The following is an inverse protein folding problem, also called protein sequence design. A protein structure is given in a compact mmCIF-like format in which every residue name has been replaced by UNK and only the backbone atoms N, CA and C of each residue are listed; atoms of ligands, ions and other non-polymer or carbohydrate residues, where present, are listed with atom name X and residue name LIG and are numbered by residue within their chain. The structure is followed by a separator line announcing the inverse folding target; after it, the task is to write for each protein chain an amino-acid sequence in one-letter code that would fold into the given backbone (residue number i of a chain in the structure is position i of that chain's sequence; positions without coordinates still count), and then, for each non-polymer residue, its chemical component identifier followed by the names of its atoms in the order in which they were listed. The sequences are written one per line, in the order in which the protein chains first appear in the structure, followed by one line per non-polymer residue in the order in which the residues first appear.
data_IF_822398782545
#
_entry.id   IF_822398782545
#
_cell.length_a   1.000
_cell.length_b   1.000
_cell.length_c   1.000
_cell.angle_alpha   90.00
_cell.angle_beta   90.00
_cell.angle_gamma   90.00
#
_symmetry.space_group_name_H-M   'P 1'
#
loop_
_entity.id
_entity.type
_entity.pdbx_description
1 polymer ?
#
# COMPACT_ATOMS: atom_id res chain seq x y z
N UNK A 1 26.01 -11.61 -1.74
CA UNK A 1 24.24 -11.12 -0.90
C UNK A 1 24.30 -9.84 -0.41
N UNK A 2 25.03 -9.60 1.04
CA UNK A 2 24.91 -8.70 1.54
C UNK A 2 25.19 -7.29 0.51
N UNK A 3 26.14 -6.75 -0.59
CA UNK A 3 26.52 -6.31 -1.16
C UNK A 3 25.45 -5.27 -2.32
N UNK A 4 24.62 -6.25 -2.83
CA UNK A 4 23.24 -6.28 -3.29
C UNK A 4 22.21 -5.11 -2.42
N UNK A 5 21.61 -5.40 -1.09
CA UNK A 5 20.86 -4.61 -0.24
C UNK A 5 21.61 -3.76 0.34
N UNK A 6 22.60 -3.78 0.70
CA UNK A 6 23.43 -2.88 1.31
C UNK A 6 23.72 -1.28 0.55
N UNK A 7 24.04 -1.82 -0.97
CA UNK A 7 23.34 -0.64 -1.93
C UNK A 7 22.08 -0.01 -1.84
N UNK A 8 21.04 0.15 -1.30
CA UNK A 8 19.14 -0.20 -1.53
C UNK A 8 19.25 1.26 -0.35
N UNK A 9 19.89 0.34 0.83
CA UNK A 9 20.19 1.52 1.98
C UNK A 9 20.34 2.46 1.60
N UNK A 10 21.41 2.99 0.73
CA UNK A 10 22.14 4.83 0.76
C UNK A 10 21.30 5.50 0.21
N UNK A 11 19.72 5.52 0.14
CA UNK A 11 19.05 6.83 -0.69
C UNK A 11 17.87 6.99 0.55
N UNK A 12 17.83 6.12 2.02
CA UNK A 12 16.98 6.30 3.27
C UNK A 12 17.27 7.75 3.91
N UNK A 13 16.42 8.77 3.92
CA UNK A 13 16.65 9.72 4.46
C UNK A 13 16.24 9.64 6.26
N UNK A 14 17.01 10.05 7.36
CA UNK A 14 17.20 9.77 8.54
C UNK A 14 15.77 9.90 9.33
N UNK A 15 14.91 10.44 9.09
CA UNK A 15 13.92 10.50 9.68
C UNK A 15 12.74 8.93 9.27
N UNK A 16 13.36 8.38 8.24
CA UNK A 16 12.63 6.88 8.11
C UNK A 16 13.48 6.05 8.46
N UNK A 17 13.99 6.08 8.95
CA UNK A 17 15.42 5.45 10.14
C UNK A 17 14.39 5.23 11.34
N UNK A 18 14.39 6.04 12.13
CA UNK A 18 13.42 6.23 13.26
C UNK A 18 12.07 5.64 13.71
N UNK A 19 11.28 5.95 12.56
CA UNK A 19 9.93 5.17 12.08
C UNK A 19 9.75 3.91 12.11
N UNK A 20 10.92 3.36 10.96
CA UNK A 20 11.14 1.92 11.01
C UNK A 20 11.61 1.50 12.29
N UNK A 21 12.73 1.73 12.85
CA UNK A 21 13.14 1.30 14.55
C UNK A 21 12.24 1.35 15.10
N UNK A 22 11.37 1.96 15.13
CA UNK A 22 9.87 2.15 16.57
C UNK A 22 8.91 1.12 15.62
N UNK A 23 8.46 0.98 14.39
CA UNK A 23 7.68 -0.13 14.68
C UNK A 23 8.53 -1.52 14.62
N UNK A 24 9.67 -1.83 14.48
CA UNK A 24 10.43 -2.87 14.90
C UNK A 24 9.98 -3.27 16.64
N UNK A 25 10.64 -2.34 17.24
CA UNK A 25 10.24 -2.24 18.75
C UNK A 25 8.71 -2.07 19.38
N UNK A 26 7.75 -2.07 18.46
CA UNK A 26 6.34 -1.93 18.39
C UNK A 26 5.80 -3.41 17.92
N UNK A 27 6.08 -3.72 16.96
CA UNK A 27 5.91 -5.59 16.88
C UNK A 27 6.10 -6.57 17.84
N UNK A 28 7.20 -6.40 18.74
CA UNK A 28 7.68 -7.34 19.53
C UNK A 28 8.39 -8.67 18.25
N UNK A 29 8.90 -8.12 17.25
CA UNK A 29 9.76 -8.80 16.59
C UNK A 29 11.12 -8.19 16.47
N UNK A 30 11.96 -8.96 17.09
CA UNK A 30 13.32 -8.92 16.81
C UNK A 30 13.74 -9.31 15.41
N UNK A 31 13.76 -8.32 14.86
CA UNK A 31 14.58 -8.93 13.12
C UNK A 31 15.79 -9.17 13.48
N UNK A 32 16.50 -10.57 13.09
CA UNK A 32 17.36 -11.02 12.78
C UNK A 32 18.65 -9.67 12.32
N UNK A 33 19.43 -9.42 12.75
CA UNK A 33 19.80 -8.27 12.73
C UNK A 33 20.35 -8.13 10.65
N UNK A 34 20.24 -9.09 10.09
CA UNK A 34 20.25 -9.75 8.66
C UNK A 34 19.46 -8.95 8.08
N UNK A 35 17.83 -8.96 8.45
CA UNK A 35 17.17 -8.75 8.38
C UNK A 35 16.33 -7.40 7.86
N UNK A 36 17.29 -6.51 8.31
CA UNK A 36 17.24 -4.68 8.66
C UNK A 36 18.04 -3.91 7.31
N UNK A 37 18.16 -4.71 6.61
CA UNK A 37 18.37 -3.63 5.08
C UNK A 37 17.00 -3.92 4.45
N UNK A 38 16.77 -5.06 4.27
CA UNK A 38 15.20 -5.06 3.57
C UNK A 38 14.07 -4.63 4.29
N UNK A 39 13.89 -4.76 5.50
CA UNK A 39 12.99 -3.71 5.98
C UNK A 39 13.25 -2.23 6.08
N UNK A 40 14.35 -1.68 5.88
CA UNK A 40 14.69 -0.64 5.40
C UNK A 40 13.85 -0.21 3.93
N UNK A 41 14.29 -0.78 3.19
CA UNK A 41 13.54 -1.41 1.73
C UNK A 41 12.24 -1.05 1.72
N UNK A 42 11.59 -2.39 2.34
CA UNK A 42 10.40 -2.37 2.13
C UNK A 42 9.62 -1.20 2.62
N UNK A 43 9.89 -0.45 3.87
CA UNK A 43 9.85 0.66 4.72
C UNK A 43 9.71 1.82 3.93
N UNK A 44 10.91 2.08 2.87
CA UNK A 44 11.01 2.88 1.73
C UNK A 44 10.55 3.38 0.89
N UNK A 45 10.04 1.89 0.11
CA UNK A 45 9.43 1.86 -1.01
C UNK A 45 7.69 2.27 -0.05
N UNK A 46 7.26 1.49 0.86
CA UNK A 46 5.83 1.68 1.02
C UNK A 46 5.58 3.37 1.46
N UNK A 47 6.45 4.15 1.97
CA UNK A 47 7.05 5.59 2.15
C UNK A 47 6.59 6.44 1.24
N UNK A 48 7.48 6.07 -0.01
CA UNK A 48 7.90 6.76 -1.30
C UNK A 48 6.58 6.83 -1.98
N UNK A 49 5.29 5.53 -2.01
CA UNK A 49 4.07 5.17 -2.41
C UNK A 49 3.36 6.06 -1.79
N UNK A 50 3.30 6.19 -0.57
CA UNK A 50 2.40 6.99 0.53
C UNK A 50 2.30 8.83 -0.42
N UNK A 51 3.57 9.36 -0.32
CA UNK A 51 4.25 10.24 -0.75
C UNK A 51 3.29 10.71 -2.29
N UNK A 52 3.66 10.13 -2.98
CA UNK A 52 3.25 10.13 -4.39
C UNK A 52 2.09 9.37 -4.72
N UNK A 53 0.95 8.89 -3.92
CA UNK A 53 -0.21 9.17 -4.17
C UNK A 53 -0.63 7.40 -4.52
N UNK A 54 -0.12 6.67 -4.66
CA UNK A 54 -0.21 5.66 -5.29
C UNK A 54 -1.23 4.80 -4.77
N UNK A 55 -1.89 4.38 -5.56
CA UNK A 55 -3.37 3.50 -5.34
C UNK A 55 -2.97 2.05 -4.78
N UNK A 56 -2.25 1.39 -5.73
CA UNK A 56 -1.78 -0.23 -5.27
C UNK A 56 -0.33 -0.04 -5.39
N UNK A 57 0.57 -0.91 -4.47
CA UNK A 57 2.19 -1.56 -5.18
C UNK A 57 1.94 -2.84 -5.14
N UNK A 58 2.41 -3.22 -6.25
CA UNK A 58 2.39 -4.55 -6.54
C UNK A 58 3.79 -5.66 -6.55
N UNK A 59 3.85 -5.92 -5.35
CA UNK A 59 5.07 -7.04 -5.35
C UNK A 59 5.24 -8.44 -5.71
N UNK A 60 5.90 -8.39 -7.35
CA UNK A 60 5.82 -9.04 -8.01
C UNK A 60 7.20 -10.50 -8.60
N UNK A 61 7.23 -11.39 -8.01
CA UNK A 61 7.81 -12.24 -8.48
C UNK A 61 7.87 -13.09 -9.50
N UNK A 62 9.29 -13.10 -10.03
CA UNK A 62 9.32 -13.42 -11.69
C UNK A 62 10.24 -14.79 -11.82
N UNK A 63 10.41 -15.34 -12.93
CA UNK A 63 11.48 -16.12 -13.08
C UNK A 63 12.69 -15.95 -12.62
N UNK A 64 12.98 -14.52 -13.02
CA UNK A 64 14.54 -14.07 -12.53
C UNK A 64 14.56 -12.97 -12.18
N UNK A 65 13.63 -12.46 -11.89
CA UNK A 65 13.51 -10.77 -11.10
C UNK A 65 12.33 -11.43 -9.96
N UNK A 66 12.78 -9.85 -9.42
CA UNK A 66 11.73 -9.49 -8.07
C UNK A 66 10.70 -8.17 -8.41
N UNK A 67 9.58 -7.93 -9.03
CA UNK A 67 9.53 -6.67 -9.56
C UNK A 67 8.66 -5.83 -8.79
N UNK A 68 9.06 -4.54 -8.59
CA UNK A 68 7.95 -3.78 -7.48
C UNK A 68 7.42 -2.84 -8.74
N UNK A 69 6.03 -2.82 -8.88
CA UNK A 69 4.88 -1.79 -9.66
C UNK A 69 4.11 -1.01 -8.74
N UNK A 70 3.79 0.31 -8.85
CA UNK A 70 3.23 1.49 -8.24
C UNK A 70 1.70 1.36 -9.13
N UNK A 71 0.60 1.34 -9.18
CA UNK A 71 -0.58 1.96 -9.69
C UNK A 71 -0.88 3.70 -9.41
N UNK A 72 -0.24 4.17 -10.63
CA UNK A 72 -0.41 5.67 -10.81
C UNK A 72 -1.80 5.81 -11.44
N UNK A 73 -2.41 6.40 -11.45
CA UNK A 73 -3.68 7.36 -12.36
C UNK A 73 -4.35 5.51 -13.32
N UNK A 74 -4.37 5.02 -12.43
CA UNK A 74 -5.21 3.47 -13.12
C UNK A 74 -3.93 2.59 -14.22
N UNK A 75 -3.16 3.03 -14.17
CA UNK A 75 -1.64 2.54 -14.50
C UNK A 75 -0.43 2.01 -13.87
N UNK A 76 -0.35 0.76 -14.30
CA UNK A 76 0.90 -0.06 -13.75
C UNK A 76 2.25 0.75 -14.09
N UNK A 77 3.21 0.82 -13.35
CA UNK A 77 4.42 1.43 -13.91
C UNK A 77 5.48 1.08 -12.73
N UNK A 78 6.38 0.38 -13.80
CA UNK A 78 7.80 -0.60 -12.85
C UNK A 78 8.51 0.64 -12.21
N UNK A 79 9.00 0.13 -10.74
CA UNK A 79 9.24 1.17 -10.11
C UNK A 79 10.61 0.56 -9.41
N UNK A 80 10.78 -0.75 -8.87
CA UNK A 80 12.41 -1.77 -8.80
C UNK A 80 12.27 -2.48 -9.57
N UNK A 81 13.45 -3.13 -9.25
CA UNK A 81 13.54 -4.87 -10.21
C UNK A 81 15.02 -5.07 -9.14
N UNK A 82 14.73 -5.70 -8.59
CA UNK A 82 15.41 -6.64 -7.73
C UNK A 82 15.67 -8.14 -7.89
N UNK A 83 17.05 -8.48 -7.55
CA UNK A 83 17.28 -9.91 -7.66
C UNK A 83 16.35 -10.87 -6.89
N UNK A 84 15.84 -12.23 -7.89
CA UNK A 84 14.94 -12.91 -7.55
C UNK A 84 15.12 -13.56 -5.95
N UNK A 85 16.46 -13.64 -5.77
CA UNK A 85 16.93 -14.09 -4.34
C UNK A 85 16.05 -13.01 -3.01
N UNK A 86 15.83 -11.68 -3.61
CA UNK A 86 15.58 -10.89 -2.28
C UNK A 86 13.82 -11.13 -2.41
N UNK A 87 13.10 -11.88 -3.35
CA UNK A 87 11.68 -11.98 -2.89
C UNK A 87 11.26 -13.07 -1.77
N UNK A 88 11.89 -13.77 -1.10
CA UNK A 88 12.07 -14.54 0.27
C UNK A 88 11.67 -13.29 1.31
N UNK A 89 12.44 -12.44 1.39
CA UNK A 89 12.96 -11.64 2.84
C UNK A 89 11.84 -10.63 2.53
N UNK A 90 11.79 -9.93 1.73
CA UNK A 90 10.52 -8.89 0.95
C UNK A 90 9.21 -9.89 1.73
N UNK A 91 8.96 -10.87 1.17
CA UNK A 91 7.58 -11.35 1.14
C UNK A 91 7.56 -11.79 2.55
N UNK A 92 8.40 -12.14 3.60
CA UNK A 92 8.45 -12.42 4.88
C UNK A 92 8.27 -10.99 5.66
N UNK A 93 8.46 -9.83 5.53
CA UNK A 93 8.91 -8.84 6.36
C UNK A 93 7.36 -8.39 5.64
N UNK A 94 6.65 -7.94 4.96
CA UNK A 94 5.61 -7.84 4.63
C UNK A 94 4.62 -8.25 5.26
N UNK A 95 4.43 -9.57 5.09
CA UNK A 95 3.72 -10.65 5.92
C UNK A 95 3.43 -10.26 7.44
N UNK A 96 5.27 -10.08 7.94
CA UNK A 96 5.12 -9.73 9.24
C UNK A 96 4.18 -8.32 9.52
N UNK A 97 4.86 -7.34 8.86
CA UNK A 97 4.06 -6.04 8.90
C UNK A 97 2.50 -6.01 9.04
N UNK A 98 1.55 -6.87 8.56
CA UNK A 98 0.28 -6.89 7.90
C UNK A 98 0.10 -7.97 8.99
N UNK A 99 0.87 -8.90 9.63
CA UNK A 99 0.21 -9.55 10.93
C UNK A 99 -0.20 -11.08 9.87
N UNK A 100 0.47 -11.51 9.10
CA UNK A 100 -0.01 -12.62 8.31
C UNK A 100 1.09 -13.59 8.93
N UNK A 101 0.77 -15.42 8.69
CA UNK A 101 1.20 -15.79 8.92
C UNK A 101 2.64 -16.46 8.06
N UNK A 102 3.60 -15.67 8.12
CA UNK A 102 5.11 -15.77 7.76
C UNK A 102 5.14 -17.70 6.91
N UNK A 103 4.87 -18.72 8.22
CA UNK A 103 5.24 -20.17 7.49
C UNK A 103 4.45 -20.78 6.51
N UNK A 104 2.78 -20.27 6.41
CA UNK A 104 2.34 -20.45 5.49
C UNK A 104 2.70 -20.11 4.59
N UNK A 105 2.71 -20.63 3.14
CA UNK A 105 2.85 -20.38 2.02
C UNK A 105 1.95 -20.56 0.52
N UNK A 106 1.03 -21.72 0.84
CA UNK A 106 0.51 -22.39 -0.07
C UNK A 106 -1.12 -21.90 -0.34
N UNK A 107 -1.23 -21.20 0.77
CA UNK A 107 -2.77 -20.43 0.82
C UNK A 107 -2.87 -18.82 0.50
N UNK A 108 -3.88 -18.28 -0.21
CA UNK A 108 -3.80 -16.86 -0.40
C UNK A 108 -4.18 -16.58 1.21
N UNK A 109 -3.60 -14.96 1.56
CA UNK A 109 -3.57 -14.42 2.99
C UNK A 109 -4.25 -13.01 2.75
N UNK A 110 -4.78 -12.29 3.81
CA UNK A 110 -5.22 -10.70 3.84
C UNK A 110 -4.88 -10.21 5.23
N UNK A 111 -3.66 -8.99 5.25
CA UNK A 111 -3.60 -8.25 6.22
C UNK A 111 -4.08 -7.00 5.87
N UNK A 112 -4.11 -6.30 7.39
CA UNK A 112 -4.13 -4.79 7.17
C UNK A 112 -2.86 -4.12 8.27
N UNK A 113 -2.83 -3.21 8.17
CA UNK A 113 -1.75 -2.39 8.96
C UNK A 113 -2.20 -0.80 8.86
N UNK A 114 -1.68 -0.23 10.00
CA UNK A 114 -2.26 1.41 9.63
C UNK A 114 -0.52 2.06 9.66
N UNK A 115 -0.57 2.75 8.58
CA UNK A 115 0.79 3.59 8.15
C UNK A 115 1.04 4.13 8.57
N UNK A 116 2.04 5.03 8.96
CA UNK A 116 2.35 6.52 9.00
C UNK A 116 3.78 6.83 8.19
N UNK A 117 3.79 7.48 7.52
CA UNK A 117 4.25 8.42 6.49
C UNK A 117 4.53 9.57 7.06
N UNK A 118 5.30 9.84 7.55
CA UNK A 118 5.58 11.04 8.47
C UNK A 118 4.22 11.80 8.67
N UNK A 119 3.52 12.53 8.70
CA UNK A 119 2.47 13.28 8.98
C UNK A 119 0.46 12.51 8.29
N UNK A 120 1.37 12.01 7.27
CA UNK A 120 0.31 11.33 6.64
C UNK A 120 0.17 9.43 7.46
N UNK A 121 -1.04 9.51 7.72
CA UNK A 121 -1.75 8.13 8.42
C UNK A 121 -2.71 7.39 7.16
N UNK A 122 -2.52 6.58 7.22
CA UNK A 122 -2.93 5.86 5.98
C UNK A 122 -3.33 4.33 6.14
N UNK A 123 -4.68 3.87 5.67
CA UNK A 123 -4.68 2.39 6.09
C UNK A 123 -3.99 1.42 5.18
N UNK A 124 -3.74 0.65 5.47
CA UNK A 124 -3.07 -0.33 4.35
C UNK A 124 -3.95 -1.56 4.23
N UNK A 125 -4.28 -2.55 3.10
CA UNK A 125 -5.08 -3.55 2.84
C UNK A 125 -3.34 -4.47 2.23
N UNK A 126 -3.08 -5.23 2.75
CA UNK A 126 -1.86 -6.39 1.20
C UNK A 126 -2.80 -7.59 1.54
N UNK A 127 -2.91 -7.94 0.36
CA UNK A 127 -3.09 -9.84 0.07
C UNK A 127 -1.68 -10.40 -0.66
N UNK A 128 -1.85 -11.28 -0.03
CA UNK A 128 -0.78 -12.42 -0.53
C UNK A 128 -1.26 -12.96 -1.04
N UNK A 129 -0.89 -14.07 -2.47
CA UNK A 129 -1.46 -14.92 -2.99
C UNK A 129 -0.16 -15.64 -3.94
N UNK A 130 0.22 -17.33 -3.22
CA UNK A 130 1.05 -17.89 -4.00
C UNK A 130 0.82 -17.88 -5.57
N UNK A 131 2.17 -17.48 -6.29
CA UNK A 131 2.64 -18.08 -7.39
C UNK A 131 3.31 -18.79 -8.11
N UNK A 132 3.71 -18.76 -9.20
CA UNK A 132 4.58 -20.01 -9.94
C UNK A 132 6.08 -19.71 -9.60
N UNK A 133 6.24 -18.40 -9.49
CA UNK A 133 7.66 -18.37 -8.97
C UNK A 133 7.96 -17.99 -7.47
N UNK A 134 6.61 -17.82 -6.60
CA UNK A 134 7.09 -17.51 -5.57
C UNK A 134 5.39 -16.84 -4.68
N UNK A 135 5.48 -15.73 -3.71
CA UNK A 135 4.43 -15.47 -3.32
C UNK A 135 4.46 -14.31 -3.91
N UNK A 136 3.12 -13.46 -4.55
CA UNK A 136 2.86 -12.13 -5.44
C UNK A 136 2.21 -11.18 -4.08
N UNK A 137 2.60 -10.04 -3.32
CA UNK A 137 2.13 -9.37 -2.64
C UNK A 137 1.58 -8.20 -3.50
N UNK A 138 0.07 -7.77 -2.97
CA UNK A 138 -0.49 -6.73 -3.98
C UNK A 138 -0.63 -5.82 -2.35
N UNK A 139 -0.26 -4.21 -2.09
CA UNK A 139 -0.98 -3.69 -1.16
C UNK A 139 -1.33 -2.57 -1.51
N UNK A 140 -2.61 -2.18 -1.10
CA UNK A 140 -3.82 -1.26 -1.31
C UNK A 140 -3.76 -0.07 -0.21
N UNK A 141 -3.11 0.91 -0.95
CA UNK A 141 -3.06 2.00 0.22
C UNK A 141 -4.21 2.88 -0.20
N UNK A 142 -5.07 3.14 1.29
CA UNK A 142 -6.53 4.18 1.79
C UNK A 142 -6.25 5.08 2.45
N UNK A 143 -6.08 6.03 1.59
CA UNK A 143 -5.56 7.80 2.43
C UNK A 143 -7.17 8.04 1.96
N UNK A 144 -7.46 8.32 3.62
CA UNK A 144 -8.44 9.22 4.01
C UNK A 144 -8.78 10.50 3.09
N UNK A 145 -7.86 11.17 3.21
CA UNK A 145 -7.52 12.64 3.02
C UNK A 145 -7.60 12.88 1.60
N UNK A 146 -7.18 11.40 1.03
CA UNK A 146 -7.48 12.18 -0.83
C UNK A 146 -8.93 11.69 -0.95
N UNK A 147 -9.42 11.12 0.01
CA UNK A 147 -10.75 10.82 -0.20
C UNK A 147 -12.08 12.29 0.08
N UNK A 148 -11.51 13.30 0.69
CA UNK A 148 -11.82 14.48 1.17
C UNK A 148 -11.73 15.90 0.01
N UNK A 149 -12.89 15.35 -0.80
CA UNK A 149 -12.98 16.44 -2.24
C UNK A 149 -14.25 16.93 -1.63
N UNK A 150 -14.29 18.44 -1.96
CA UNK A 150 -15.65 18.91 -1.79
C UNK A 150 -16.60 18.58 -2.75
N UNK A 151 -18.08 17.91 -2.58
CA UNK A 151 -18.84 17.56 -3.35
C UNK A 151 -18.95 18.48 -5.11
N UNK A 152 -18.72 19.54 -4.58
CA UNK A 152 -18.41 20.62 -6.13
C UNK A 152 -17.17 20.06 -7.01
N UNK A 153 -16.07 19.29 -5.95
CA UNK A 153 -14.86 19.54 -7.02
C UNK A 153 -15.11 18.16 -7.38
N UNK A 154 -15.79 17.09 -7.58
CA UNK A 154 -16.31 15.55 -8.41
C UNK A 154 -16.33 15.57 -9.60
N UNK A 155 -16.83 17.11 -10.17
CA UNK A 155 -16.89 17.50 -11.88
C UNK A 155 -18.18 16.94 -11.87
N UNK A 156 -19.11 16.80 -11.20
CA UNK A 156 -20.59 17.03 -11.42
C UNK A 156 -21.34 18.09 -12.51
N UNK A 157 -22.17 17.60 -13.03
CA UNK A 157 -22.83 18.64 -13.77
C UNK A 157 -23.67 19.54 -12.75
N UNK A 158 -23.77 21.21 -12.79
CA UNK A 158 -24.81 21.79 -11.77
C UNK A 158 -26.09 21.19 -11.35
N UNK A 159 -26.67 20.38 -12.09
CA UNK A 159 -27.89 20.00 -12.30
C UNK A 159 -28.21 18.93 -11.31
N UNK A 160 -26.92 18.23 -11.34
CA UNK A 160 -27.01 16.14 -10.53
C UNK A 160 -25.87 16.75 -9.28
N UNK A 161 -25.49 18.18 -9.53
CA UNK A 161 -25.10 18.42 -7.84
C UNK A 161 -26.13 18.57 -6.82
N UNK A 162 -26.77 20.14 -7.23
CA UNK A 162 -27.57 20.46 -6.92
C UNK A 162 -28.88 19.45 -6.49
N UNK A 163 -29.38 18.28 -6.95
CA UNK A 163 -30.13 17.06 -7.26
C UNK A 163 -29.46 16.37 -5.76
N UNK A 164 -28.39 16.10 -5.54
CA UNK A 164 -27.57 15.09 -4.63
C UNK A 164 -27.73 16.11 -3.61
N UNK A 165 -27.25 17.50 -3.66
CA UNK A 165 -27.35 18.57 -2.22
C UNK A 165 -28.76 18.16 -1.44
N UNK A 166 -29.53 18.46 -2.62
CA UNK A 166 -31.00 18.29 -2.30
C UNK A 166 -31.48 16.98 -1.40
N UNK A 167 -31.12 15.78 -1.79
CA UNK A 167 -31.44 14.38 -1.39
C UNK A 167 -30.50 14.50 0.41
N UNK A 168 -29.19 14.80 0.21
CA UNK A 168 -28.30 14.60 1.13
C UNK A 168 -29.34 15.50 2.39
N UNK A 169 -30.03 16.65 2.28
CA UNK A 169 -31.02 17.66 3.10
C UNK A 169 -31.94 16.72 4.18
N UNK A 170 -32.47 15.59 3.20
CA UNK A 170 -33.63 14.61 4.00
C UNK A 170 -33.31 14.06 5.08
N UNK A 171 -34.44 13.95 6.28
CA UNK A 171 -34.22 13.60 7.60
C UNK A 171 -33.99 11.78 7.59
N UNK A 172 -34.50 11.21 6.33
CA UNK A 172 -34.71 9.73 5.79
C UNK A 172 -34.24 9.45 4.38
N UNK A 173 -33.64 8.23 3.80
CA UNK A 173 -33.52 7.91 2.81
C UNK A 173 -32.55 7.06 2.46
N UNK A 174 -32.63 6.22 1.63
CA UNK A 174 -31.65 5.39 1.11
C UNK A 174 -30.69 6.02 -0.36
N UNK A 175 -29.22 6.52 -0.53
CA UNK A 175 -29.12 7.12 -1.34
C UNK A 175 -28.22 5.57 -1.61
N UNK A 176 -27.70 5.09 -3.32
CA UNK A 176 -27.10 4.29 -3.42
C UNK A 176 -26.13 4.85 -4.51
N UNK A 177 -25.03 4.31 -4.86
CA UNK A 177 -23.94 4.92 -5.25
C UNK A 177 -23.41 3.49 -6.00
N UNK A 178 -23.62 3.46 -6.94
CA UNK A 178 -23.21 2.47 -8.08
C UNK A 178 -22.59 2.51 -9.03
N UNK A 179 -21.15 1.50 -9.63
CA UNK A 179 -20.44 1.87 -10.53
C UNK A 179 -19.40 0.66 -10.52
N UNK A 180 -18.59 0.79 -11.27
CA UNK A 180 -17.88 -0.87 -11.60
C UNK A 180 -16.61 -0.16 -10.42
N UNK A 181 -15.76 -1.42 -10.29
CA UNK A 181 -14.32 -0.78 -9.41
C UNK A 181 -13.49 0.20 -10.29
N UNK A 182 -13.18 1.29 -9.43
CA UNK A 182 -12.52 2.32 -9.67
C UNK A 182 -13.06 3.45 -10.40
N UNK A 183 -14.29 3.66 -10.34
CA UNK A 183 -15.07 4.56 -11.06
C UNK A 183 -15.55 5.68 -10.01
N UNK A 184 -14.60 5.68 -8.97
CA UNK A 184 -14.79 7.35 -7.94
C UNK A 184 -16.17 6.80 -6.76
N UNK A 185 -16.82 5.56 -6.90
CA UNK A 185 -17.45 5.52 -5.70
C UNK A 185 -17.73 5.68 -4.31
N UNK A 186 -16.14 5.30 -3.75
CA UNK A 186 -15.88 5.86 -2.34
C UNK A 186 -15.82 7.22 -2.42
N UNK A 187 -15.08 7.74 -3.28
CA UNK A 187 -14.84 9.07 -3.32
C UNK A 187 -16.06 10.13 -3.01
N UNK A 188 -16.70 9.89 -3.97
CA UNK A 188 -18.50 10.49 -3.71
C UNK A 188 -19.13 10.21 -2.63
N UNK A 189 -18.82 9.02 -1.97
CA UNK A 189 -19.18 8.81 -0.47
C UNK A 189 -18.72 9.60 0.47
N UNK A 190 -17.81 10.59 0.42
CA UNK A 190 -16.44 10.14 1.53
C UNK A 190 -16.60 11.94 1.45
N UNK A 191 -17.25 12.60 0.17
CA UNK A 191 -17.13 14.08 -0.35
C UNK A 191 -18.35 15.03 0.49
#
# INVERSE_FOLDING_TARGET
VEQSVARLANLADRASEDQAVWLIKSTGIDPLEEDAPTLKFVYSVLHDAVVQGVSDIHWEPRKNDFVVRYRIDGKLMKKHVLSSNSARSIVSCLKVMAQMDVAERRIPQDGRMTFSAGLRLVDVRMSSMPIVYGEKIVVRILDPEMAQRPLNGLGMRSEVQSGVQGLLKRTNGLILVVGPTGSGKTTTLYA
#
